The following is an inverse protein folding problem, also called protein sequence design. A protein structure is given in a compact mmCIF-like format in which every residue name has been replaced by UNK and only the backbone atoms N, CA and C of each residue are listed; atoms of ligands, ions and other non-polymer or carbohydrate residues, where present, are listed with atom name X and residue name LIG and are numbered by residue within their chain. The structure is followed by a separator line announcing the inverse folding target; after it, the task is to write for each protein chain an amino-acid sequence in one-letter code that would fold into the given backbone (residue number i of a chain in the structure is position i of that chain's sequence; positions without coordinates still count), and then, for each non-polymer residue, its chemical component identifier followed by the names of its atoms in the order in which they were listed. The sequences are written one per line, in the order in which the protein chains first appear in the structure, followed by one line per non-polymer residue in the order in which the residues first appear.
data_IF_948645648148
#
_entry.id   IF_948645648148
#
_cell.length_a   1.000
_cell.length_b   1.000
_cell.length_c   1.000
_cell.angle_alpha   90.00
_cell.angle_beta   90.00
_cell.angle_gamma   90.00
#
_symmetry.space_group_name_H-M   'P 1'
#
loop_
_entity.id
_entity.type
_entity.pdbx_description
1 polymer ?
#
# COMPACT_ATOMS: atom_id res chain seq x y z
N UNK A 1 11.96 -5.05 16.99
CA UNK A 1 12.31 -4.39 18.19
C UNK A 1 11.33 -3.19 19.17
N UNK A 2 10.76 -3.08 20.56
CA UNK A 2 10.61 -1.84 20.84
C UNK A 2 11.12 -0.66 20.51
N UNK A 3 10.16 0.28 19.83
CA UNK A 3 11.02 1.76 19.66
C UNK A 3 11.02 1.80 17.81
N UNK A 4 10.31 0.59 17.29
CA UNK A 4 10.17 0.74 15.94
C UNK A 4 8.52 1.11 15.55
N UNK A 5 8.83 2.23 14.53
CA UNK A 5 7.71 2.74 14.26
C UNK A 5 6.92 2.62 12.92
N UNK A 6 5.90 2.33 12.64
CA UNK A 6 5.43 2.29 11.70
C UNK A 6 4.67 3.93 11.11
N UNK A 7 4.97 4.57 10.37
CA UNK A 7 4.12 5.87 10.28
C UNK A 7 3.58 6.08 9.37
N UNK A 8 2.53 6.85 9.11
CA UNK A 8 1.88 7.61 8.01
C UNK A 8 1.06 9.34 8.57
N UNK A 9 2.15 10.11 7.71
CA UNK A 9 1.34 11.51 8.50
C UNK A 9 1.17 11.79 10.04
N UNK A 10 0.41 12.21 10.15
CA UNK A 10 0.36 12.32 11.91
C UNK A 10 -0.14 11.54 12.79
N UNK A 11 0.15 9.90 11.95
CA UNK A 11 -0.23 8.57 12.34
C UNK A 11 0.93 7.82 13.09
N UNK A 12 1.10 7.12 13.63
CA UNK A 12 2.27 6.33 14.16
C UNK A 12 1.95 5.39 15.21
N UNK A 13 2.04 4.33 14.64
CA UNK A 13 1.64 2.82 15.20
C UNK A 13 3.34 2.72 15.48
N UNK A 14 3.12 2.28 17.29
CA UNK A 14 4.57 2.19 17.98
C UNK A 14 4.62 1.12 18.86
N UNK A 15 5.71 0.33 18.92
CA UNK A 15 5.88 -0.91 20.13
C UNK A 15 6.41 -0.22 21.03
N UNK A 16 6.10 0.29 22.53
CA UNK A 16 6.47 0.54 23.63
C UNK A 16 7.01 -0.16 24.46
N UNK A 17 8.01 0.15 25.11
CA UNK A 17 9.03 -0.96 26.33
C UNK A 17 8.18 -1.61 27.09
N UNK A 18 7.38 -0.86 27.34
CA UNK A 18 6.09 -1.75 28.59
C UNK A 18 4.99 -2.71 27.71
N UNK A 19 5.89 -2.96 26.24
CA UNK A 19 4.98 -3.97 25.53
C UNK A 19 4.05 -3.76 24.75
N UNK A 20 3.10 -2.82 25.29
CA UNK A 20 2.43 -2.00 24.68
C UNK A 20 2.01 -1.63 22.83
N UNK A 21 1.33 -2.26 22.35
CA UNK A 21 1.38 -1.22 21.05
C UNK A 21 0.53 -0.07 20.96
N UNK A 22 1.14 0.55 20.74
CA UNK A 22 0.22 2.27 20.67
C UNK A 22 0.06 2.67 19.53
N UNK A 23 -1.14 3.33 18.74
CA UNK A 23 -1.47 4.12 18.07
C UNK A 23 -1.85 5.33 17.98
N UNK A 24 -0.43 6.80 17.53
CA UNK A 24 -0.89 7.61 18.12
C UNK A 24 -1.23 8.84 16.72
N UNK A 25 -1.94 9.72 16.68
CA UNK A 25 -1.91 10.84 16.23
C UNK A 25 -1.36 12.26 16.58
N UNK A 26 -0.79 13.15 16.27
CA UNK A 26 0.07 14.06 17.00
C UNK A 26 0.16 13.81 18.12
N UNK A 27 0.84 12.66 18.72
CA UNK A 27 1.24 12.44 19.95
C UNK A 27 0.46 12.14 20.46
N UNK A 28 -0.91 12.05 20.27
CA UNK A 28 -2.41 11.86 20.92
C UNK A 28 -2.38 10.29 20.84
N UNK A 29 -2.57 8.95 21.98
CA UNK A 29 -2.86 7.82 21.74
C UNK A 29 -4.52 7.94 21.58
N UNK A 30 -4.51 6.90 20.39
CA UNK A 30 -5.81 6.67 19.90
C UNK A 30 -6.26 5.71 19.57
N UNK A 31 -5.63 4.15 20.01
CA UNK A 31 -5.79 3.44 20.27
C UNK A 31 -4.57 2.70 20.92
N UNK A 32 -4.81 1.60 21.22
CA UNK A 32 -4.01 0.05 21.53
C UNK A 32 -4.60 -1.20 21.96
N UNK A 33 -3.16 -1.98 22.52
CA UNK A 33 -3.44 -3.96 22.07
C UNK A 33 -3.94 -3.76 24.33
N UNK A 34 -4.14 -2.79 25.04
CA UNK A 34 -4.00 -3.04 25.95
C UNK A 34 -3.16 -4.22 26.59
N UNK A 35 -2.79 -4.64 25.42
CA UNK A 35 -1.42 -5.68 26.36
C UNK A 35 -0.04 -5.57 27.09
N UNK A 36 0.07 -5.66 28.21
CA UNK A 36 1.79 -5.33 29.28
C UNK A 36 2.09 -6.50 29.24
N UNK A 37 3.64 -6.17 29.30
CA UNK A 37 4.51 -7.17 30.58
C UNK A 37 4.44 -6.57 31.70
N UNK A 38 3.34 -7.34 32.31
CA UNK A 38 3.29 -6.60 34.20
C UNK A 38 4.71 -6.97 34.95
N UNK A 39 5.62 -7.33 34.58
CA UNK A 39 6.91 -7.25 35.08
C UNK A 39 8.07 -7.38 34.85
N UNK A 40 8.00 -6.55 33.88
CA UNK A 40 9.49 -6.45 33.42
C UNK A 40 9.56 -4.60 32.33
N UNK A 41 9.71 -3.41 32.92
CA UNK A 41 10.07 -1.93 31.85
C UNK A 41 11.12 -2.39 30.98
N UNK A 42 11.93 -3.39 31.13
CA UNK A 42 12.78 -3.25 29.64
C UNK A 42 12.48 -4.85 28.75
N UNK A 43 11.28 -5.17 28.93
CA UNK A 43 10.61 -6.36 28.52
C UNK A 43 10.94 -6.45 26.82
N UNK A 44 11.22 -7.73 26.28
CA UNK A 44 11.85 -8.05 24.91
C UNK A 44 11.12 -8.06 24.37
N UNK A 45 9.88 -7.04 24.31
CA UNK A 45 9.15 -7.14 23.03
C UNK A 45 9.14 -7.18 21.50
N UNK A 46 8.50 -7.87 20.66
CA UNK A 46 8.32 -7.06 19.48
C UNK A 46 6.70 -7.58 18.55
N UNK A 47 6.45 -6.60 17.70
CA UNK A 47 5.20 -6.65 16.64
C UNK A 47 5.61 -7.49 15.81
N UNK A 48 5.18 -9.12 15.32
CA UNK A 48 5.00 -9.78 14.31
C UNK A 48 3.68 -9.70 13.78
N UNK A 49 3.87 -9.62 12.26
CA UNK A 49 2.88 -10.38 11.32
C UNK A 49 3.32 -11.27 10.62
N UNK A 50 2.42 -12.41 11.50
CA UNK A 50 2.58 -13.85 11.18
C UNK A 50 2.53 -14.63 9.90
N UNK A 51 2.07 -15.54 9.01
CA UNK A 51 2.16 -15.99 7.42
C UNK A 51 0.96 -16.56 7.92
N UNK A 52 -0.22 -16.67 8.77
CA UNK A 52 -1.07 -16.62 8.84
C UNK A 52 -1.94 -15.34 9.43
N UNK A 53 -1.89 -14.10 9.04
CA UNK A 53 -2.33 -13.03 9.17
C UNK A 53 -3.02 -12.04 10.58
N UNK A 54 -2.04 -13.01 11.11
CA UNK A 54 -2.08 -12.63 12.60
C UNK A 54 -1.15 -11.65 13.02
N UNK A 55 -1.33 -10.25 13.20
CA UNK A 55 -0.51 -9.13 13.71
C UNK A 55 -0.46 -9.91 15.46
N UNK A 56 0.58 -9.58 15.85
CA UNK A 56 0.73 -10.35 17.55
C UNK A 56 1.95 -9.67 17.93
N UNK A 57 2.03 -9.43 19.09
CA UNK A 57 2.56 -8.79 19.82
C UNK A 57 3.29 -9.83 21.09
N UNK A 58 4.68 -10.05 21.10
CA UNK A 58 5.34 -11.16 21.44
C UNK A 58 6.16 -10.68 22.85
N UNK A 59 6.13 -11.18 23.53
CA UNK A 59 7.49 -10.90 24.73
C UNK A 59 8.39 -12.41 24.72
N UNK A 60 9.41 -12.06 24.03
CA UNK A 60 10.30 -13.28 23.79
C UNK A 60 9.71 -14.16 22.95
N UNK A 61 10.48 -15.72 22.45
CA UNK A 61 10.26 -16.23 21.39
C UNK A 61 9.13 -16.68 21.84
N UNK A 62 8.38 -17.38 22.92
CA UNK A 62 7.49 -18.43 23.28
C UNK A 62 5.74 -17.41 23.88
N UNK A 63 6.02 -16.15 24.43
CA UNK A 63 4.98 -15.67 24.66
C UNK A 63 4.08 -14.98 24.04
N UNK A 64 3.03 -14.86 23.90
CA UNK A 64 1.89 -14.23 22.78
C UNK A 64 0.57 -13.22 23.97
N UNK A 65 1.56 -11.81 23.98
CA UNK A 65 0.38 -11.14 24.81
C UNK A 65 -0.79 -10.48 24.07
N UNK A 66 -0.54 -10.25 22.79
CA UNK A 66 -1.84 -10.07 22.19
C UNK A 66 -2.12 -10.70 20.67
N UNK A 67 -3.04 -10.99 20.18
CA UNK A 67 -3.51 -10.92 18.54
C UNK A 67 -4.54 -10.74 17.97
N UNK A 68 -4.35 -9.77 17.08
CA UNK A 68 -5.59 -9.24 16.52
C UNK A 68 -6.61 -9.75 16.28
N UNK A 69 -6.51 -11.67 15.68
CA UNK A 69 -7.37 -12.16 14.87
C UNK A 69 -7.47 -13.38 15.23
N UNK A 70 -7.98 -14.60 15.12
CA UNK A 70 -7.81 -16.12 14.69
C UNK A 70 -6.76 -16.15 13.54
N UNK A 71 -6.40 -17.59 13.65
CA UNK A 71 -5.21 -18.12 12.29
C UNK A 71 -6.30 -17.72 10.71
N UNK A 72 -4.96 -17.29 10.22
CA UNK A 72 -5.99 -17.12 8.64
C UNK A 72 -5.04 -18.56 7.71
N UNK A 73 -5.37 -18.81 6.24
CA UNK A 73 -4.59 -19.01 5.25
C UNK A 73 -2.99 -19.09 6.30
N UNK A 74 -2.19 -19.64 5.49
CA UNK A 74 -0.45 -19.79 4.86
C UNK A 74 -0.37 -18.59 3.93
N UNK A 75 0.00 -18.01 4.38
CA UNK A 75 0.61 -17.02 3.59
C UNK A 75 1.52 -15.21 3.88
N UNK A 76 2.01 -14.97 2.71
CA UNK A 76 2.00 -13.51 2.55
C UNK A 76 1.26 -12.20 2.77
N UNK A 77 1.50 -11.46 3.99
CA UNK A 77 0.33 -10.27 3.98
C UNK A 77 0.98 -9.42 4.68
N UNK A 78 0.20 -8.12 4.32
CA UNK A 78 0.49 -6.76 4.43
C UNK A 78 -0.15 -6.10 5.45
N UNK A 79 0.85 -5.21 6.49
CA UNK A 79 0.51 -4.51 7.53
C UNK A 79 0.37 -3.09 7.05
N UNK A 80 -0.82 -2.50 7.22
CA UNK A 80 -1.05 -0.74 6.29
C UNK A 80 -1.57 -0.18 7.54
N UNK A 81 -1.17 1.36 7.46
CA UNK A 81 -1.35 2.42 8.46
C UNK A 81 -2.02 3.00 7.38
N UNK A 82 -3.01 3.54 7.05
CA UNK A 82 -3.63 4.40 6.14
C UNK A 82 -3.62 5.86 6.99
N UNK A 83 -3.63 7.27 5.81
CA UNK A 83 -3.21 8.41 6.25
C UNK A 83 -5.02 8.69 7.09
N UNK A 84 -5.83 7.83 7.45
CA UNK A 84 -7.41 8.39 8.46
C UNK A 84 -6.88 7.76 9.89
N UNK A 85 -5.74 7.48 9.95
CA UNK A 85 -5.49 6.49 11.13
C UNK A 85 -5.81 5.03 11.08
N UNK A 86 -5.83 4.22 10.36
CA UNK A 86 -6.62 3.04 10.38
C UNK A 86 -5.25 2.01 10.16
N UNK A 87 -5.79 1.06 10.70
CA UNK A 87 -4.05 0.03 11.07
C UNK A 87 -5.39 -1.54 10.57
N UNK A 88 -4.25 -1.91 9.27
CA UNK A 88 -5.25 -3.18 8.75
C UNK A 88 -4.62 -4.06 8.48
N UNK A 89 -4.61 -5.28 8.22
CA UNK A 89 -4.05 -6.53 8.02
C UNK A 89 -5.31 -7.17 6.74
N UNK A 90 -4.45 -7.36 5.47
CA UNK A 90 -4.51 -7.88 4.42
C UNK A 90 -3.85 -9.06 3.86
N UNK A 91 -4.46 -9.87 3.23
CA UNK A 91 -4.02 -10.83 2.42
C UNK A 91 -4.62 -12.54 2.56
N UNK A 92 -4.31 -13.08 1.84
CA UNK A 92 -2.39 -13.46 1.49
C UNK A 92 -2.20 -12.40 0.42
N UNK A 93 -1.14 -12.44 -0.02
CA UNK A 93 -0.54 -11.79 -1.55
C UNK A 93 -1.02 -12.79 -2.86
N UNK A 94 -1.84 -12.07 -3.75
CA UNK A 94 -2.36 -12.29 -4.72
C UNK A 94 -1.48 -12.15 -6.26
N UNK A 95 -1.00 -11.19 -6.17
CA UNK A 95 -0.29 -10.77 -7.04
C UNK A 95 1.08 -10.29 -6.94
N UNK A 96 1.49 -10.24 -8.02
CA UNK A 96 2.90 -9.04 -7.39
C UNK A 96 3.88 -9.21 -8.92
N UNK A 97 4.44 -7.88 -8.99
CA UNK A 97 5.02 -7.89 -10.50
C UNK A 97 6.50 -8.30 -10.29
N UNK A 98 7.00 -8.64 -11.24
CA UNK A 98 8.28 -9.32 -11.60
C UNK A 98 9.47 -7.86 -11.76
N UNK A 99 10.48 -8.32 -11.06
CA UNK A 99 11.74 -7.66 -11.37
C UNK A 99 12.24 -7.98 -12.77
N UNK A 100 11.76 -7.58 -13.93
CA UNK A 100 13.00 -7.73 -15.21
C UNK A 100 14.02 -6.72 -14.94
N UNK A 101 15.22 -7.48 -15.43
CA UNK A 101 16.67 -7.18 -15.81
C UNK A 101 16.34 -5.74 -16.52
N UNK A 102 15.98 -4.11 -15.56
CA UNK A 102 15.51 -3.06 -15.70
C UNK A 102 16.16 -2.38 -17.84
N UNK A 103 14.92 -2.49 -17.70
CA UNK A 103 14.82 -1.59 -19.15
C UNK A 103 14.44 -0.03 -19.29
N UNK A 104 15.63 0.49 -20.42
CA UNK A 104 16.35 1.52 -20.74
C UNK A 104 14.87 2.60 -20.33
N UNK A 105 14.48 3.30 -19.27
CA UNK A 105 13.58 4.68 -19.61
C UNK A 105 14.22 5.61 -20.39
N UNK A 106 13.16 6.64 -20.99
CA UNK A 106 13.57 7.74 -21.19
C UNK A 106 14.45 8.77 -20.86
N UNK A 107 15.13 9.25 -21.35
CA UNK A 107 16.18 9.96 -20.47
C UNK A 107 15.32 11.92 -20.46
N UNK A 108 14.41 11.51 -19.83
CA UNK A 108 14.04 12.87 -19.26
C UNK A 108 13.48 13.40 -18.26
N UNK A 109 14.22 14.47 -17.34
CA UNK A 109 13.66 14.74 -16.12
C UNK A 109 12.60 14.99 -16.17
N UNK A 110 11.52 14.15 -15.06
CA UNK A 110 10.19 14.35 -14.38
C UNK A 110 10.06 15.60 -13.49
N UNK A 111 9.16 16.95 -13.28
CA UNK A 111 9.22 17.25 -12.36
C UNK A 111 8.66 16.84 -11.32
N UNK A 112 9.72 16.67 -10.13
CA UNK A 112 9.10 15.95 -8.67
C UNK A 112 7.42 16.42 -8.48
N UNK A 113 6.60 15.75 -8.47
CA UNK A 113 5.49 15.98 -7.93
C UNK A 113 5.89 14.95 -6.70
N UNK A 114 5.71 15.70 -5.57
CA UNK A 114 5.71 14.44 -4.08
C UNK A 114 4.04 13.54 -4.13
N UNK A 115 5.09 12.73 -4.65
CA UNK A 115 4.01 11.10 -4.40
C UNK A 115 3.97 10.77 -3.18
N UNK A 116 3.16 11.22 -2.04
CA UNK A 116 2.69 10.58 -0.95
C UNK A 116 2.14 9.68 -0.82
N UNK A 117 1.34 8.99 -1.66
CA UNK A 117 0.86 7.19 -1.57
C UNK A 117 1.70 6.16 -1.96
N UNK A 118 2.25 5.24 -1.14
CA UNK A 118 2.70 3.99 -1.43
C UNK A 118 1.37 2.83 -1.74
N UNK A 119 0.48 2.82 -1.70
CA UNK A 119 -0.91 2.03 -2.06
C UNK A 119 -1.74 2.16 -2.34
N UNK A 120 -2.34 1.69 -2.98
CA UNK A 120 -3.55 2.01 -3.82
C UNK A 120 -4.99 0.92 -3.27
N UNK A 121 -5.98 1.45 -2.42
CA UNK A 121 -7.16 0.56 -2.34
C UNK A 121 -8.02 0.44 -3.17
N UNK A 122 -8.44 -0.93 -2.98
CA UNK A 122 -9.95 -0.98 -4.49
C UNK A 122 -10.81 -0.24 -4.36
N UNK A 123 -11.37 -0.18 -5.66
CA UNK A 123 -12.23 0.94 -5.64
C UNK A 123 -11.93 1.89 -6.10
N UNK A 124 -10.56 2.96 -5.61
CA UNK A 124 -10.05 3.75 -5.95
C UNK A 124 -9.37 3.61 -7.03
N UNK A 125 -9.19 5.04 -7.94
CA UNK A 125 -8.01 4.81 -9.05
C UNK A 125 -7.03 5.56 -9.31
N UNK A 126 -5.68 5.45 -10.06
CA UNK A 126 -4.44 6.51 -9.78
C UNK A 126 -4.92 6.62 -11.48
N UNK A 127 -5.30 7.50 -11.70
CA UNK A 127 -5.10 8.01 -13.40
C UNK A 127 -3.68 8.49 -13.64
N UNK A 128 -4.30 9.11 -15.04
CA UNK A 128 -2.71 9.89 -14.97
C UNK A 128 -2.45 10.88 -15.03
N UNK A 129 -0.82 11.46 -14.91
CA UNK A 129 -0.51 12.21 -13.86
C UNK A 129 -0.51 12.19 -12.61
N UNK A 130 -1.10 11.02 -11.81
CA UNK A 130 -1.21 10.79 -10.33
C UNK A 130 0.18 9.46 -10.23
N UNK A 131 0.73 9.17 -8.79
CA UNK A 131 1.72 8.30 -8.70
C UNK A 131 1.88 7.39 -7.68
N UNK A 132 2.30 6.77 -7.27
CA UNK A 132 2.48 6.13 -6.22
C UNK A 132 4.18 5.98 -6.30
N UNK A 133 4.69 6.13 -4.69
CA UNK A 133 6.11 6.53 -4.20
C UNK A 133 6.33 5.93 -2.77
N UNK A 134 7.14 4.99 -3.13
CA UNK A 134 8.05 4.48 -2.12
C UNK A 134 9.63 4.54 -2.11
N UNK A 135 10.19 5.43 -1.78
CA UNK A 135 11.81 5.98 -1.22
C UNK A 135 11.94 6.42 -3.13
N UNK A 136 12.95 5.41 -3.50
CA UNK A 136 13.21 6.13 -5.05
C UNK A 136 12.09 5.15 -5.97
N UNK A 137 11.35 4.49 -5.61
CA UNK A 137 10.38 3.68 -6.03
C UNK A 137 9.42 4.65 -6.91
N UNK A 138 9.02 4.87 -8.03
CA UNK A 138 7.43 5.44 -8.20
C UNK A 138 6.56 4.50 -9.38
N UNK A 139 5.53 4.50 -8.72
CA UNK A 139 4.80 3.91 -9.64
C UNK A 139 3.79 4.70 -10.75
N UNK A 140 3.32 5.36 -12.39
CA UNK A 140 3.26 6.00 -12.62
C UNK A 140 2.64 5.89 -14.08
N UNK A 141 2.19 6.79 -14.65
CA UNK A 141 1.64 6.43 -16.21
C UNK A 141 3.30 6.99 -16.99
N UNK A 142 3.27 6.45 -18.54
CA UNK A 142 3.77 7.13 -19.44
C UNK A 142 3.16 6.65 -20.64
N UNK A 143 2.16 7.60 -20.96
CA UNK A 143 1.92 7.58 -22.27
C UNK A 143 1.16 6.39 -22.30
N UNK A 144 -0.30 6.21 -21.27
CA UNK A 144 -0.64 5.19 -20.54
C UNK A 144 -0.09 3.67 -20.58
N UNK A 145 1.42 3.80 -20.87
CA UNK A 145 1.93 2.36 -19.78
C UNK A 145 2.26 3.15 -18.64
N UNK A 146 2.29 1.83 -17.91
CA UNK A 146 2.07 1.77 -16.10
C UNK A 146 3.66 1.40 -16.06
N UNK A 147 4.30 2.39 -15.36
CA UNK A 147 5.83 1.78 -15.40
C UNK A 147 6.16 2.00 -13.76
N UNK A 148 6.66 0.89 -12.91
CA UNK A 148 7.75 1.11 -11.86
C UNK A 148 8.95 1.82 -12.13
N UNK A 149 9.81 3.15 -11.95
CA UNK A 149 10.39 3.82 -11.71
C UNK A 149 11.48 3.59 -11.26
N UNK A 150 12.97 3.62 -11.53
CA UNK A 150 14.09 3.92 -10.02
C UNK A 150 13.71 5.28 -10.43
N UNK A 151 13.46 6.29 -9.49
CA UNK A 151 13.77 7.71 -9.68
C UNK A 151 15.49 8.32 -9.57
N UNK A 152 16.19 7.42 -9.48
CA UNK A 152 17.63 7.49 -8.68
C UNK A 152 18.36 7.58 -10.19
N UNK A 153 18.43 6.30 -10.84
CA UNK A 153 18.72 5.67 -12.41
C UNK A 153 17.66 6.28 -13.22
N UNK A 154 16.74 6.37 -13.58
CA UNK A 154 16.14 6.68 -14.61
C UNK A 154 15.46 5.09 -15.14
N UNK A 155 15.63 4.01 -13.91
CA UNK A 155 15.79 2.67 -14.90
C UNK A 155 14.22 1.88 -14.77
N UNK A 156 13.38 1.90 -16.06
CA UNK A 156 12.50 0.72 -15.56
C UNK A 156 12.46 -0.39 -15.01
N UNK A 157 11.68 -0.51 -13.64
CA UNK A 157 12.11 -1.64 -12.88
C UNK A 157 10.63 -2.91 -13.60
N UNK A 158 9.90 -3.00 -14.21
CA UNK A 158 8.37 -3.26 -14.99
C UNK A 158 7.64 -2.31 -15.41
N UNK A 159 7.02 -2.70 -16.73
CA UNK A 159 5.72 -1.87 -16.78
C UNK A 159 4.85 -2.68 -17.81
N UNK A 160 3.25 -2.35 -18.02
CA UNK A 160 2.35 -3.15 -18.52
C UNK A 160 2.52 -3.34 -19.93
N UNK A 161 3.78 -2.50 -20.71
CA UNK A 161 3.41 -2.61 -22.41
C UNK A 161 2.01 -2.18 -23.10
N UNK A 162 1.86 -1.43 -22.21
CA UNK A 162 0.34 -0.75 -22.62
C UNK A 162 0.60 0.27 -23.68
N UNK A 163 -0.01 0.45 -24.98
CA UNK A 163 -0.27 1.26 -26.00
C UNK A 163 -1.49 2.22 -25.76
N UNK A 164 -1.83 3.55 -26.14
CA UNK A 164 -3.00 4.21 -26.15
C UNK A 164 -3.38 3.82 -27.67
N UNK A 165 -4.51 3.59 -28.06
CA UNK A 165 -5.08 3.72 -29.52
C UNK A 165 -5.04 5.27 -30.06
N UNK A 166 -4.34 5.69 -30.96
CA UNK A 166 -4.38 6.88 -31.11
C UNK A 166 -6.11 7.53 -31.18
N UNK A 167 -5.86 8.56 -30.68
CA UNK A 167 -7.26 9.89 -30.69
C UNK A 167 -7.93 9.79 -32.11
N UNK A 168 -9.00 9.71 -32.16
CA UNK A 168 -9.99 9.90 -32.86
C UNK A 168 -10.08 11.34 -33.31
N UNK A 169 -9.32 11.11 -34.78
CA UNK A 169 -9.70 12.92 -35.88
C UNK A 169 -10.49 13.29 -36.02
N UNK A 170 -11.33 13.73 -35.84
CA UNK A 170 -10.58 15.81 -35.34
C UNK A 170 -10.52 15.45 -33.95
N UNK A 171 -9.51 15.61 -32.98
CA UNK A 171 -9.11 15.38 -31.33
C UNK A 171 -9.52 16.67 -31.34
N UNK A 172 -10.39 16.99 -30.21
CA UNK A 172 -10.54 18.28 -29.37
C UNK A 172 -9.22 18.45 -28.74
N UNK A 173 -8.28 19.45 -28.99
CA UNK A 173 -7.26 19.19 -28.09
C UNK A 173 -6.50 18.41 -27.91
N UNK A 174 -5.07 18.38 -27.04
CA UNK A 174 -4.65 17.35 -26.45
C UNK A 174 -5.42 16.41 -25.24
N UNK A 175 -6.14 15.85 -25.63
CA UNK A 175 -6.89 14.69 -25.20
C UNK A 175 -5.92 14.29 -24.00
N UNK A 176 -5.51 14.76 -22.50
CA UNK A 176 -4.87 14.11 -21.34
C UNK A 176 -5.44 12.82 -22.19
N UNK A 177 -4.88 11.64 -21.95
CA UNK A 177 -5.47 10.48 -22.22
C UNK A 177 -6.09 9.75 -21.06
N UNK A 178 -7.60 9.09 -20.57
CA UNK A 178 -8.14 8.99 -19.80
C UNK A 178 -7.66 7.75 -19.35
N UNK A 179 -6.33 7.63 -18.99
CA UNK A 179 -5.33 6.31 -18.64
C UNK A 179 -6.02 6.35 -17.16
N UNK A 180 -6.45 5.02 -16.64
CA UNK A 180 -6.13 4.42 -15.39
C UNK A 180 -5.52 3.48 -15.00
N UNK A 181 -5.31 3.89 -13.50
CA UNK A 181 -5.09 2.00 -12.75
C UNK A 181 -6.04 1.76 -12.06
N UNK A 182 -6.47 0.88 -12.02
CA UNK A 182 -7.89 0.20 -11.18
C UNK A 182 -7.78 -0.76 -10.49
N UNK A 183 -7.82 -1.51 -8.98
CA UNK A 183 -7.69 -2.44 -7.95
C UNK A 183 -9.64 -2.60 -7.60
N UNK A 184 -9.67 -4.02 -8.34
CA UNK A 184 -11.04 -4.48 -8.08
C UNK A 184 -11.72 -5.14 -6.81
N UNK A 185 -12.43 -5.04 -6.34
CA UNK A 185 -13.08 -5.53 -4.99
C UNK A 185 -12.83 -7.06 -5.46
N UNK A 186 -12.54 -7.59 -6.63
CA UNK A 186 -11.56 -9.32 -6.73
C UNK A 186 -10.29 -8.92 -6.75
N UNK A 187 -9.53 -8.25 -6.30
CA UNK A 187 -8.01 -8.14 -5.93
C UNK A 187 -7.35 -8.11 -7.59
N UNK A 188 -8.57 -7.93 -8.55
CA UNK A 188 -8.05 -8.02 -9.76
C UNK A 188 -6.89 -6.22 -10.63
N UNK A 189 -6.03 -6.33 -10.75
CA UNK A 189 -5.46 -4.92 -11.16
C UNK A 189 -5.61 -4.89 -12.59
N UNK A 190 -6.00 -3.90 -12.98
CA UNK A 190 -6.54 -3.28 -14.35
C UNK A 190 -5.91 -2.23 -14.98
N UNK A 191 -5.36 -1.98 -15.86
CA UNK A 191 -5.19 -0.65 -17.05
C UNK A 191 -5.87 -0.13 -18.11
N UNK A 192 -7.06 0.42 -17.96
CA UNK A 192 -7.61 0.90 -18.49
C UNK A 192 -7.86 2.48 -19.21
N UNK A 193 -8.46 2.42 -20.69
CA UNK A 193 -8.49 3.96 -20.85
C UNK A 193 -10.04 4.09 -21.15
N UNK A 194 -10.21 5.02 -20.50
CA UNK A 194 -11.73 5.17 -20.64
C UNK A 194 -12.67 3.86 -20.08
N UNK A 195 -13.78 3.85 -21.55
CA UNK A 195 -14.23 2.10 -21.17
C UNK A 195 -13.05 0.73 -21.49
N UNK A 196 -11.80 1.19 -22.54
CA UNK A 196 -11.97 -0.31 -23.02
C UNK A 196 -10.18 -0.82 -21.80
N UNK A 197 -10.68 -2.13 -21.32
CA UNK A 197 -9.11 -2.46 -20.52
C UNK A 197 -7.89 -2.51 -21.84
N UNK A 198 -6.78 -1.95 -21.64
CA UNK A 198 -5.73 -2.06 -22.13
C UNK A 198 -5.28 -3.23 -21.50
N UNK A 199 -4.61 -3.25 -20.02
CA UNK A 199 -4.03 -4.57 -19.18
C UNK A 199 -4.54 -5.75 -18.09
N UNK A 200 -4.05 -6.64 -17.86
CA UNK A 200 -4.90 -6.97 -16.43
C UNK A 200 -3.81 -7.96 -16.21
N UNK A 201 -3.44 -7.61 -14.63
CA UNK A 201 -3.33 -8.96 -13.94
C UNK A 201 -3.71 -10.55 -13.89
N UNK A 202 -4.66 -10.00 -14.42
CA UNK A 202 -5.21 -11.94 -14.66
C UNK A 202 -5.69 -12.49 -13.17
N UNK A 203 -5.25 -12.23 -12.22
CA UNK A 203 -5.44 -12.96 -11.14
C UNK A 203 -6.42 -11.93 -10.26
N UNK A 204 -7.81 -12.93 -10.18
CA UNK A 204 -9.07 -13.10 -9.63
C UNK A 204 -8.73 -13.64 -8.09
N UNK A 205 -9.93 -12.87 -6.97
CA UNK A 205 -9.82 -13.76 -5.63
C UNK A 205 -11.13 -13.46 -5.22
N UNK A 206 -11.27 -14.22 -4.23
CA UNK A 206 -12.43 -13.68 -3.34
C UNK A 206 -12.98 -12.00 -3.17
N UNK A 207 -13.88 -11.77 -3.04
CA UNK A 207 -14.56 -10.44 -3.08
C UNK A 207 -14.38 -10.04 -2.04
N UNK A 208 -14.12 -8.14 -1.50
CA UNK A 208 -13.64 -7.54 -0.74
C UNK A 208 -12.67 -6.57 -0.88
N UNK A 209 -11.97 -5.73 0.43
CA UNK A 209 -11.27 -4.77 0.32
C UNK A 209 -9.96 -5.33 -0.02
N UNK A 210 -9.19 -4.58 -1.55
CA UNK A 210 -7.76 -5.00 -1.62
C UNK A 210 -7.15 -4.19 -1.20
N UNK A 211 -5.86 -4.28 -1.41
CA UNK A 211 -4.26 -2.99 -1.20
C UNK A 211 -3.58 -3.42 -2.43
N UNK A 212 -3.34 -2.55 -3.46
CA UNK A 212 -1.90 -3.31 -3.90
C UNK A 212 -0.75 -1.69 -3.38
N UNK A 213 0.32 -2.37 -3.12
CA UNK A 213 1.42 -1.94 -1.94
C UNK A 213 2.73 -2.11 -3.02
N UNK A 214 2.99 -0.54 -3.63
CA UNK A 214 4.45 -0.54 -3.91
C UNK A 214 5.59 -0.49 -2.95
N UNK A 215 6.87 -1.42 -3.10
CA UNK A 215 7.55 -1.97 -1.92
C UNK A 215 8.70 -1.33 -2.30
N UNK A 216 9.27 -1.48 -0.97
CA UNK A 216 10.78 -1.59 -0.84
C UNK A 216 11.96 -2.27 -1.76
N UNK A 217 11.16 -3.27 -2.35
CA UNK A 217 12.17 -4.05 -3.44
C UNK A 217 11.43 -3.04 -4.69
N UNK A 218 11.12 -2.66 -5.03
CA UNK A 218 10.57 -2.03 -6.32
C UNK A 218 9.46 -2.67 -6.85
N UNK A 219 8.92 -3.25 -6.14
CA UNK A 219 7.77 -4.12 -6.91
C UNK A 219 6.27 -3.57 -6.47
N UNK A 220 5.62 -3.79 -6.91
CA UNK A 220 3.92 -3.86 -6.69
C UNK A 220 2.92 -5.26 -6.16
N UNK A 221 2.13 -5.26 -5.57
CA UNK A 221 1.96 -6.60 -4.99
C UNK A 221 0.73 -6.53 -4.65
N UNK A 222 -0.40 -6.93 -4.90
CA UNK A 222 -1.85 -7.01 -4.33
C UNK A 222 -2.06 -8.00 -3.06
N UNK A 223 -2.34 -7.33 -2.28
CA UNK A 223 -2.89 -8.28 -1.03
C UNK A 223 -4.47 -8.15 -0.66
N UNK A 224 -4.88 -9.15 0.06
CA UNK A 224 -6.72 -9.25 0.14
C UNK A 224 -7.37 -10.88 0.52
N UNK A 225 -8.60 -10.77 0.69
CA UNK A 225 -9.12 -9.17 1.26
C UNK A 225 -8.72 -9.32 2.41
N UNK A 226 -9.21 -8.01 2.71
CA UNK A 226 -8.60 -7.72 4.28
C UNK A 226 -8.87 -8.96 5.21
N UNK A 227 -8.53 -8.88 6.70
CA UNK A 227 -8.91 -9.96 7.34
C UNK A 227 -9.03 -9.47 9.08
N UNK A 228 -8.32 -8.49 9.11
CA UNK A 228 -8.63 -7.75 10.30
C UNK A 228 -8.28 -5.93 10.20
N UNK A 229 -8.85 -5.17 10.96
CA UNK A 229 -8.64 -3.71 11.51
C UNK A 229 -8.90 -3.47 12.69
N UNK A 230 -8.47 -1.98 13.44
CA UNK A 230 -8.29 -1.93 14.78
C UNK A 230 -9.90 -0.57 14.99
N UNK A 231 -10.05 -0.43 13.58
CA UNK A 231 -11.76 0.09 13.60
C UNK A 231 -12.81 -1.03 12.49
N UNK A 232 -14.04 -0.81 12.21
CA UNK A 232 -14.95 -1.33 11.47
C UNK A 232 -14.57 -0.26 10.13
N UNK A 233 -14.50 -0.78 9.34
CA UNK A 233 -13.96 -0.31 7.99
C UNK A 233 -15.62 0.08 7.45
N UNK A 234 -16.40 0.93 7.53
CA UNK A 234 -17.92 0.55 6.87
C UNK A 234 -17.75 1.75 5.30
N UNK A 235 -18.71 1.11 4.57
CA UNK A 235 -18.91 1.59 3.22
C UNK A 235 -19.28 3.18 2.63
N UNK A 236 -19.16 4.00 4.58
CA UNK A 236 -19.87 5.24 4.21
C UNK A 236 -19.08 6.41 4.78
N UNK A 237 -17.87 6.91 4.28
CA UNK A 237 -17.89 8.39 4.06
C UNK A 237 -17.23 8.96 2.93
N UNK A 238 -18.17 8.78 1.81
CA UNK A 238 -18.09 10.12 0.52
C UNK A 238 -17.63 11.21 1.19
N UNK A 239 -16.35 11.82 0.17
CA UNK A 239 -16.21 12.51 -0.34
C UNK A 239 -15.96 13.86 1.14
N UNK A 240 -15.04 14.19 0.81
CA UNK A 240 -14.70 15.21 1.92
C UNK A 240 -13.12 16.30 1.96
N UNK A 241 -13.22 16.56 0.77
CA UNK A 241 -11.80 17.92 0.56
C UNK A 241 -10.27 17.30 1.55
N UNK A 242 -9.27 16.94 -0.06
CA UNK A 242 -7.55 17.16 0.24
C UNK A 242 -7.23 18.47 0.71
N UNK A 243 -6.50 18.24 1.83
CA UNK A 243 -5.67 19.03 2.04
C UNK A 243 -4.33 18.40 2.07
N UNK A 244 -3.33 18.68 1.24
CA UNK A 244 -1.65 18.28 0.92
C UNK A 244 -0.89 18.35 2.59
N UNK A 245 -0.67 17.56 2.89
CA UNK A 245 0.55 17.90 3.97
C UNK A 245 1.38 16.53 3.57
N UNK A 246 2.74 16.89 3.15
CA UNK A 246 3.81 15.20 3.05
C UNK A 246 3.92 15.08 3.95
N UNK A 247 4.36 13.55 3.81
CA UNK A 247 3.96 12.83 4.95
C UNK A 247 4.83 11.56 4.21
N UNK A 248 5.63 11.09 5.30
CA UNK A 248 6.73 9.71 5.16
C UNK A 248 6.16 9.12 5.60
N UNK A 249 5.71 7.82 4.35
CA UNK A 249 4.90 6.52 4.67
C UNK A 249 5.79 5.79 4.95
N UNK A 250 5.40 4.55 6.07
CA UNK A 250 6.28 3.11 5.80
C UNK A 250 5.08 2.05 5.73
N UNK A 251 5.94 0.55 4.99
CA UNK A 251 4.79 -0.21 5.33
C UNK A 251 5.73 -1.33 5.31
N UNK A 252 5.29 -2.33 6.38
CA UNK A 252 6.32 -3.86 6.60
C UNK A 252 5.48 -4.83 5.82
N UNK A 253 6.33 -5.53 5.39
CA UNK A 253 6.11 -6.82 4.20
C UNK A 253 7.21 -7.46 5.26
#
# INVERSE_FOLDING_TARGET
MAGQNLTNGPHVLSLQHNCRLVLFTDEAPIWNTNATATANPNADCYLALTQRGQLVVRHRVHYALWSSVPRSKKGKYALVLDAKGRIAVYGYRRWSTSNSNGFGGPDETYEETPADECVLHSGHRLSAGEKLRYKEYELGFWKCNLVINHTKSGRWLWQTNTKAAPAPVPAPKPSQSDCYLELENSGELKVKNGGQQLWSSNKRTDSGRHVAVLRFDGRLAVYGPLVWANVRMDDSMAIGSYDAVGSHFSAFI
#
